data_IF_372337071829
#
_entry.id   IF_372337071829
#
_cell.length_a   1.000
_cell.length_b   1.000
_cell.length_c   1.000
_cell.angle_alpha   90.00
_cell.angle_beta   90.00
_cell.angle_gamma   90.00
#
_symmetry.space_group_name_H-M   'P 1'
#
loop_
_entity.id
_entity.type
_entity.pdbx_description
1 polymer ?
#
# COMPACT_ATOMS: atom_id res chain seq x y z
N UNK A 1 -19.61 -4.27 2.02
CA UNK A 1 -20.53 -3.92 1.61
C UNK A 1 -20.46 -2.26 1.69
N UNK A 2 -21.30 -1.59 0.72
CA UNK A 2 -21.27 -0.15 0.93
C UNK A 2 -20.35 1.01 0.28
N UNK A 3 -18.83 0.83 -0.53
CA UNK A 3 -18.58 1.68 -1.53
C UNK A 3 -19.21 2.88 -2.19
N UNK A 4 -20.55 2.07 -3.11
CA UNK A 4 -21.31 2.49 -4.13
C UNK A 4 -21.65 4.20 -3.56
N UNK A 5 -22.32 4.08 -2.32
CA UNK A 5 -23.03 5.66 -2.09
C UNK A 5 -22.01 6.67 -1.83
N UNK A 6 -21.01 6.51 -1.07
CA UNK A 6 -19.92 7.80 -1.18
C UNK A 6 -19.20 8.31 -2.53
N UNK A 7 -19.37 7.79 -3.27
CA UNK A 7 -18.84 8.52 -4.72
C UNK A 7 -20.29 9.23 -5.09
N UNK A 8 -21.50 8.65 -5.65
CA UNK A 8 -22.67 9.53 -5.98
C UNK A 8 -22.80 10.51 -5.24
N UNK A 9 -23.01 10.54 -3.50
CA UNK A 9 -23.05 11.47 -2.86
C UNK A 9 -21.77 13.08 -3.22
N UNK A 10 -20.16 12.51 -3.38
CA UNK A 10 -19.31 13.05 -3.64
C UNK A 10 -19.21 14.09 -5.02
N UNK A 11 -19.91 13.22 -6.09
CA UNK A 11 -20.55 13.55 -7.55
C UNK A 11 -21.58 14.53 -7.45
N UNK A 12 -22.59 14.33 -6.94
CA UNK A 12 -23.47 15.50 -6.36
C UNK A 12 -22.96 16.90 -5.57
N UNK A 13 -22.49 16.43 -4.73
CA UNK A 13 -21.61 17.77 -4.39
C UNK A 13 -20.37 18.55 -4.81
N UNK A 14 -20.00 17.88 -5.57
CA UNK A 14 -19.40 18.69 -7.06
C UNK A 14 -19.92 19.26 -7.77
N UNK A 15 -21.16 18.68 -8.21
CA UNK A 15 -21.83 19.19 -9.41
C UNK A 15 -22.56 20.35 -8.75
N UNK A 16 -23.05 20.80 -7.77
CA UNK A 16 -23.93 21.02 -6.68
C UNK A 16 -23.21 22.65 -6.34
N UNK A 17 -21.77 22.24 -6.02
CA UNK A 17 -21.17 23.33 -5.25
C UNK A 17 -20.80 24.31 -6.31
N UNK A 18 -19.73 23.42 -7.58
CA UNK A 18 -19.44 24.12 -9.21
C UNK A 18 -20.71 24.75 -9.28
N UNK A 19 -21.18 24.62 -9.27
CA UNK A 19 -23.29 25.41 -9.93
C UNK A 19 -23.17 26.46 -9.02
N UNK A 20 -23.24 26.39 -7.60
CA UNK A 20 -23.46 27.41 -6.14
C UNK A 20 -22.08 28.39 -7.14
N UNK A 21 -21.07 28.32 -6.99
CA UNK A 21 -20.03 28.96 -7.59
C UNK A 21 -20.07 30.21 -8.81
N UNK A 22 -20.62 29.14 -10.01
CA UNK A 22 -20.88 29.97 -11.42
C UNK A 22 -22.03 30.67 -10.87
N UNK A 23 -22.89 30.26 -10.07
CA UNK A 23 -24.41 31.40 -9.87
C UNK A 23 -24.27 32.55 -9.00
N UNK A 24 -23.34 32.01 -8.03
CA UNK A 24 -22.61 33.14 -7.46
C UNK A 24 -22.24 34.55 -8.38
N UNK A 25 -21.16 33.71 -9.11
CA UNK A 25 -20.75 34.75 -9.95
C UNK A 25 -21.48 35.47 -10.68
N UNK A 26 -22.52 34.96 -11.48
CA UNK A 26 -23.41 35.77 -12.29
C UNK A 26 -24.12 36.96 -11.63
N UNK A 27 -24.66 36.56 -10.45
CA UNK A 27 -25.56 37.12 -9.29
C UNK A 27 -25.02 38.08 -8.56
N UNK A 28 -23.90 37.74 -8.52
CA UNK A 28 -22.58 39.32 -8.30
C UNK A 28 -21.93 40.05 -8.89
N UNK A 29 -22.43 39.95 -10.16
CA UNK A 29 -21.34 40.61 -11.02
C UNK A 29 -21.60 41.51 -11.29
N UNK A 30 -23.43 42.40 -11.37
CA UNK A 30 -23.59 43.71 -10.90
C UNK A 30 -23.32 44.60 -9.77
N UNK A 31 -23.03 43.74 -8.47
CA UNK A 31 -21.62 44.47 -7.42
C UNK A 31 -20.95 45.28 -7.89
N UNK A 32 -20.11 44.09 -8.45
CA UNK A 32 -18.40 44.48 -8.81
C UNK A 32 -17.97 44.85 -10.12
N UNK A 33 -18.78 46.34 -10.42
CA UNK A 33 -18.96 47.06 -11.59
C UNK A 33 -17.32 47.56 -11.97
N UNK A 34 -16.94 48.22 -10.87
CA UNK A 34 -15.59 48.94 -10.44
C UNK A 34 -14.03 47.65 -10.80
N UNK A 35 -14.22 46.49 -10.81
CA UNK A 35 -12.98 46.04 -11.53
C UNK A 35 -13.55 44.65 -11.89
N UNK A 36 -14.00 44.29 -12.95
CA UNK A 36 -14.76 43.25 -13.75
C UNK A 36 -13.38 42.05 -13.80
N UNK A 37 -12.62 42.43 -14.37
CA UNK A 37 -11.09 41.21 -14.50
C UNK A 37 -10.84 40.64 -12.93
N UNK A 38 -10.51 41.78 -12.03
CA UNK A 38 -10.37 41.25 -10.55
C UNK A 38 -11.38 40.58 -10.03
N UNK A 39 -12.32 40.47 -10.36
CA UNK A 39 -14.00 40.19 -9.62
C UNK A 39 -13.93 38.33 -10.59
N UNK A 40 -13.59 38.65 -11.83
CA UNK A 40 -13.64 37.10 -12.86
C UNK A 40 -12.20 36.27 -11.69
N UNK A 41 -11.08 36.79 -11.93
CA UNK A 41 -10.22 36.39 -11.66
C UNK A 41 -9.89 35.22 -10.28
N UNK A 42 -10.81 36.34 -9.62
CA UNK A 42 -11.30 36.15 -8.22
C UNK A 42 -11.82 34.61 -7.93
N UNK A 43 -13.33 34.46 -9.14
CA UNK A 43 -13.99 33.41 -9.43
C UNK A 43 -13.32 31.92 -9.50
N UNK A 44 -12.43 32.53 -10.66
CA UNK A 44 -11.73 31.28 -11.53
C UNK A 44 -10.71 30.95 -10.43
N UNK A 45 -10.58 31.45 -9.47
CA UNK A 45 -9.22 31.18 -8.50
C UNK A 45 -9.69 30.09 -7.55
N UNK A 46 -11.34 30.65 -7.22
CA UNK A 46 -12.19 29.60 -6.41
C UNK A 46 -12.61 28.70 -6.98
N UNK A 47 -13.03 28.38 -7.97
CA UNK A 47 -13.33 27.41 -8.81
C UNK A 47 -12.24 26.86 -8.86
N UNK A 48 -11.39 26.85 -9.15
CA UNK A 48 -9.96 26.22 -9.42
C UNK A 48 -9.44 25.42 -8.12
N UNK A 49 -9.49 26.41 -7.19
CA UNK A 49 -9.48 25.75 -5.49
C UNK A 49 -10.38 24.44 -5.32
N UNK A 50 -11.80 25.07 -5.88
CA UNK A 50 -12.83 23.90 -5.28
C UNK A 50 -12.83 22.54 -6.44
N UNK A 51 -11.97 22.69 -7.26
CA UNK A 51 -12.26 21.45 -8.16
C UNK A 51 -10.56 20.43 -7.58
N UNK A 52 -9.22 21.57 -7.02
CA UNK A 52 -8.52 20.67 -6.61
C UNK A 52 -9.11 20.03 -5.38
N UNK A 53 -9.69 20.68 -4.63
CA UNK A 53 -10.44 19.39 -3.56
C UNK A 53 -11.10 18.28 -3.76
N UNK A 54 -11.91 18.20 -4.39
CA UNK A 54 -12.18 17.09 -5.54
C UNK A 54 -11.41 16.13 -6.06
N UNK A 55 -10.36 16.81 -6.66
CA UNK A 55 -9.71 16.25 -7.73
C UNK A 55 -8.73 14.99 -6.79
N UNK A 56 -8.84 14.14 -6.08
CA UNK A 56 -8.34 13.41 -4.97
C UNK A 56 -9.58 12.29 -5.60
N UNK A 57 -10.83 12.66 -5.64
CA UNK A 57 -12.21 11.69 -5.75
C UNK A 57 -11.78 11.16 -7.13
N UNK A 58 -11.47 11.68 -7.87
CA UNK A 58 -10.96 11.45 -9.96
C UNK A 58 -9.92 10.36 -9.80
N UNK A 59 -8.78 11.24 -9.54
CA UNK A 59 -7.46 10.97 -9.59
C UNK A 59 -7.04 9.51 -8.70
N UNK A 60 -7.46 9.16 -7.54
CA UNK A 60 -7.64 7.97 -6.88
C UNK A 60 -6.53 7.47 -6.55
N UNK A 61 -5.28 8.33 -5.90
CA UNK A 61 -4.24 7.39 -5.39
C UNK A 61 -4.43 6.75 -3.70
N UNK A 62 -5.42 7.53 -2.96
CA UNK A 62 -5.92 7.35 -1.60
C UNK A 62 -6.58 6.04 -1.62
N UNK A 63 -7.17 5.42 -2.49
CA UNK A 63 -7.84 4.23 -2.21
C UNK A 63 -6.58 3.01 -1.98
N UNK A 64 -6.07 2.93 -0.91
CA UNK A 64 -5.09 2.09 -0.54
C UNK A 64 -5.10 1.42 1.06
N UNK A 65 -4.60 0.96 1.51
CA UNK A 65 -4.58 -0.07 3.11
C UNK A 65 -4.67 1.36 3.94
N UNK A 66 -5.54 1.34 5.53
CA UNK A 66 -6.17 2.42 6.26
C UNK A 66 -4.86 3.48 6.29
N UNK A 67 -3.89 3.01 6.72
CA UNK A 67 -2.51 4.03 6.78
C UNK A 67 -2.48 4.81 5.79
N UNK A 68 -2.11 4.76 4.45
CA UNK A 68 -1.74 4.84 3.45
C UNK A 68 -2.63 5.70 2.92
N UNK A 69 -3.85 5.67 2.81
CA UNK A 69 -5.19 6.37 2.72
C UNK A 69 -4.91 7.96 3.35
N UNK A 70 -4.27 7.13 4.91
CA UNK A 70 -4.93 8.17 5.91
C UNK A 70 -3.50 9.40 6.14
N UNK A 71 -2.28 9.02 5.57
CA UNK A 71 -1.07 10.03 5.28
C UNK A 71 -1.31 10.42 4.20
N UNK A 72 -1.22 9.98 2.76
CA UNK A 72 -1.18 10.64 1.72
C UNK A 72 -2.38 11.82 1.26
N UNK A 73 -3.73 11.46 1.88
CA UNK A 73 -4.65 12.37 2.20
C UNK A 73 -4.59 13.68 3.00
N UNK A 74 -3.83 13.30 4.09
CA UNK A 74 -4.01 14.19 5.21
C UNK A 74 -2.28 15.58 4.41
N UNK A 75 -1.42 14.67 3.78
CA UNK A 75 -0.45 15.33 3.40
C UNK A 75 -0.94 16.50 2.10
N UNK A 76 -2.01 15.45 1.24
CA UNK A 76 -2.43 16.68 0.06
C UNK A 76 -3.61 17.74 0.79
N UNK A 77 -4.69 17.47 1.52
CA UNK A 77 -5.11 18.52 1.86
C UNK A 77 -4.40 19.66 2.70
N UNK A 78 -3.42 19.37 3.59
CA UNK A 78 -2.32 20.21 4.26
C UNK A 78 -2.12 21.20 2.87
N UNK A 79 -1.39 20.80 1.73
CA UNK A 79 -1.07 21.50 0.55
C UNK A 79 -1.60 21.95 0.13
N UNK A 80 -2.98 21.59 -0.22
CA UNK A 80 -4.20 22.46 -0.54
C UNK A 80 -4.46 23.79 0.56
N UNK A 81 -4.42 23.14 1.48
CA UNK A 81 -4.91 24.39 2.63
C UNK A 81 -4.11 25.76 2.77
N UNK A 82 -2.73 25.50 2.31
CA UNK A 82 -1.84 26.07 1.94
C UNK A 82 -1.72 26.92 0.46
N UNK A 83 -2.27 26.10 -0.27
CA UNK A 83 -2.28 26.66 -1.59
C UNK A 83 -3.86 27.48 -1.38
N UNK A 84 -5.42 27.29 -0.50
CA UNK A 84 -6.03 28.35 -1.05
C UNK A 84 -5.66 29.11 0.26
N UNK A 85 -5.07 29.10 1.19
CA UNK A 85 -4.58 30.40 2.13
C UNK A 85 -3.75 31.78 0.70
N UNK A 86 -3.06 31.02 0.66
CA UNK A 86 -1.87 31.67 -0.55
C UNK A 86 -2.95 32.57 -2.12
N UNK A 87 -4.01 31.62 -2.39
CA UNK A 87 -4.60 32.02 -3.32
C UNK A 87 -5.96 33.25 -2.67
N UNK A 88 -6.68 33.32 -1.73
CA UNK A 88 -7.11 33.98 -0.47
C UNK A 88 -6.33 35.25 -0.74
N UNK A 89 -4.89 35.20 -0.27
CA UNK A 89 -4.25 36.34 -0.28
C UNK A 89 -3.82 36.92 -1.42
N UNK A 90 -3.80 35.96 -2.69
CA UNK A 90 -3.36 36.76 -3.81
C UNK A 90 -4.96 37.49 -4.53
N UNK A 91 -5.80 37.01 -4.32
CA UNK A 91 -7.22 37.24 -4.41
C UNK A 91 -7.62 38.88 -3.98
N UNK A 92 -7.43 39.28 -2.73
CA UNK A 92 -6.97 40.47 -2.07
C UNK A 92 -6.07 41.15 -2.69
N UNK A 93 -5.06 40.98 -2.94
CA UNK A 93 -4.00 41.35 -2.99
C UNK A 93 -4.47 42.51 -4.46
N UNK A 94 -4.84 41.77 -5.37
CA UNK A 94 -5.30 41.87 -6.86
C UNK A 94 -6.42 43.35 -6.57
N UNK A 95 -6.89 43.12 -5.85
CA UNK A 95 -8.40 44.21 -5.25
C UNK A 95 -7.20 45.21 -4.77
N UNK A 96 -6.31 45.49 -4.32
CA UNK A 96 -5.94 46.72 -3.81
C UNK A 96 -4.85 47.39 -4.45
N UNK A 97 -3.70 46.32 -4.87
CA UNK A 97 -2.71 46.87 -6.00
C UNK A 97 -1.90 46.18 -6.92
N UNK A 98 -1.94 44.82 -6.85
CA UNK A 98 -0.98 43.87 -7.55
C UNK A 98 -1.65 43.90 -9.25
N UNK A 99 -0.67 43.66 -9.98
CA UNK A 99 -1.26 43.72 -11.41
C UNK A 99 -1.88 42.09 -11.59
N UNK A 100 -2.73 42.43 -12.62
CA UNK A 100 -3.59 40.78 -12.74
C UNK A 100 -2.46 40.01 -13.17
N UNK A 101 -1.64 40.21 -14.19
CA UNK A 101 -0.44 38.98 -14.55
C UNK A 101 0.61 38.90 -13.69
N UNK A 102 0.60 39.60 -12.71
CA UNK A 102 1.52 39.16 -11.28
C UNK A 102 1.09 38.07 -10.91
N UNK A 103 -0.50 37.98 -10.65
CA UNK A 103 -1.38 37.35 -9.83
C UNK A 103 -1.53 36.17 -10.23
N UNK A 104 -1.49 36.21 -11.70
CA UNK A 104 -2.02 34.91 -12.82
C UNK A 104 -0.23 33.89 -12.35
N UNK A 105 0.52 34.96 -12.47
CA UNK A 105 2.09 34.14 -12.37
C UNK A 105 2.05 33.28 -10.81
N UNK A 106 1.95 34.56 -10.13
CA UNK A 106 1.63 33.49 -8.64
C UNK A 106 0.78 32.37 -8.50
N UNK A 107 -0.30 32.53 -8.58
CA UNK A 107 -1.13 31.43 -8.69
C UNK A 107 -1.09 30.04 -9.62
N UNK A 108 0.03 30.17 -10.58
CA UNK A 108 0.12 29.60 -11.72
C UNK A 108 1.63 28.43 -10.78
N UNK A 109 2.50 29.31 -10.17
CA UNK A 109 3.62 29.03 -9.78
C UNK A 109 3.26 28.02 -7.81
N UNK A 110 1.97 28.53 -7.55
CA UNK A 110 1.80 28.39 -6.10
C UNK A 110 0.70 26.56 -6.90
N UNK A 111 -0.11 26.74 -7.85
CA UNK A 111 -0.48 25.34 -8.42
C UNK A 111 0.42 24.53 -8.69
N UNK A 112 1.50 25.04 -10.01
CA UNK A 112 2.76 23.90 -9.79
C UNK A 112 3.54 23.15 -8.38
N UNK A 113 3.45 24.36 -7.23
CA UNK A 113 4.18 23.78 -6.17
C UNK A 113 3.52 22.38 -5.27
N UNK A 114 2.39 22.74 -5.62
CA UNK A 114 1.03 21.86 -4.76
C UNK A 114 1.10 20.59 -5.73
N UNK A 115 1.13 20.48 -7.46
CA UNK A 115 0.95 19.71 -7.96
C UNK A 115 2.17 18.51 -7.83
N UNK A 116 3.50 19.17 -7.60
CA UNK A 116 4.49 18.80 -7.35
C UNK A 116 4.78 18.22 -5.69
N UNK A 117 3.92 18.56 -5.13
CA UNK A 117 4.08 18.29 -3.26
C UNK A 117 2.92 16.98 -3.51
N UNK A 118 1.93 16.66 -4.55
CA UNK A 118 0.90 15.93 -4.81
C UNK A 118 1.78 14.56 -4.88
N UNK A 119 2.11 14.95 -6.47
CA UNK A 119 3.30 14.03 -7.11
C UNK A 119 4.36 13.15 -5.73
N UNK A 120 5.14 14.13 -5.48
CA UNK A 120 6.12 13.38 -4.02
C UNK A 120 5.09 12.64 -3.27
N UNK A 121 4.07 13.50 -2.81
CA UNK A 121 3.20 12.35 -1.80
C UNK A 121 3.03 10.89 -2.63
N UNK A 122 2.58 11.10 -3.95
CA UNK A 122 2.49 9.27 -4.56
C UNK A 122 3.54 8.67 -4.69
N UNK A 123 4.91 9.18 -4.99
CA UNK A 123 6.37 8.51 -4.95
C UNK A 123 6.45 7.98 -3.67
N UNK A 124 6.30 9.05 -2.74
CA UNK A 124 6.61 7.98 -2.00
C UNK A 124 5.85 7.10 -0.71
N UNK A 125 4.56 7.06 -1.21
CA UNK A 125 3.54 5.96 -0.83
C UNK A 125 3.87 4.49 -2.00
N UNK A 126 4.19 4.76 -2.97
CA UNK A 126 4.25 3.38 -4.04
C UNK A 126 5.26 2.84 -3.07
N UNK A 127 6.58 3.41 -2.81
CA UNK A 127 7.43 3.29 -2.18
C UNK A 127 7.88 1.87 -1.03
N UNK A 128 6.63 3.04 0.30
CA UNK A 128 6.47 2.43 1.06
C UNK A 128 5.65 1.14 0.90
N UNK A 129 4.18 1.26 0.08
CA UNK A 129 3.46 -0.03 -0.66
C UNK A 129 3.91 -1.05 -1.10
N UNK A 130 5.48 -0.85 -1.44
CA UNK A 130 6.03 -1.86 -2.18
C UNK A 130 7.13 -2.78 -0.79
N UNK A 131 7.23 -1.74 0.18
CA UNK A 131 8.01 -2.21 1.25
C UNK A 131 7.51 -3.43 1.84
N UNK A 132 6.45 -2.68 2.17
CA UNK A 132 4.77 -3.43 3.46
C UNK A 132 4.57 -4.71 2.17
N UNK A 133 4.27 -4.74 0.77
CA UNK A 133 3.59 -6.21 0.44
C UNK A 133 4.66 -6.85 0.49
N UNK A 134 6.61 -6.86 0.39
CA UNK A 134 7.42 -7.61 0.65
C UNK A 134 7.83 -7.87 2.05
N UNK A 135 7.49 -7.37 2.57
CA UNK A 135 7.70 -7.94 4.39
C UNK A 135 6.29 -8.98 4.63
N UNK A 136 4.89 -8.77 4.06
CA UNK A 136 4.03 -9.09 4.49
C UNK A 136 4.43 -10.64 3.13
N UNK A 137 4.74 -10.96 2.04
CA UNK A 137 5.49 -11.92 1.73
C UNK A 137 6.15 -12.45 1.94
N UNK A 138 7.24 -11.95 2.43
CA UNK A 138 8.31 -12.84 3.62
C UNK A 138 7.34 -13.28 4.71
N UNK A 139 6.96 -12.76 5.61
CA UNK A 139 6.46 -13.35 6.77
C UNK A 139 5.05 -14.67 6.56
N UNK A 140 4.92 -14.56 5.21
CA UNK A 140 3.80 -15.84 4.46
C UNK A 140 4.67 -17.18 3.99
N UNK A 141 5.58 -16.62 3.97
CA UNK A 141 7.03 -18.18 3.47
C UNK A 141 7.46 -18.33 4.69
N UNK A 142 7.65 -17.99 5.74
CA UNK A 142 7.92 -18.67 7.24
C UNK A 142 6.62 -19.39 7.90
N UNK A 143 5.32 -18.13 7.65
CA UNK A 143 4.28 -18.83 8.37
C UNK A 143 3.69 -20.11 7.23
N UNK A 144 3.84 -20.25 5.98
CA UNK A 144 3.48 -21.02 5.59
C UNK A 144 4.51 -22.76 5.59
N UNK A 145 5.40 -22.03 5.64
CA UNK A 145 6.60 -23.32 6.56
C UNK A 145 6.85 -24.17 7.31
N UNK A 146 5.89 -23.13 8.51
CA UNK A 146 5.58 -23.28 9.98
C UNK A 146 4.30 -24.45 9.90
N UNK A 147 3.51 -23.89 9.16
CA UNK A 147 2.07 -24.47 8.62
C UNK A 147 2.30 -25.79 8.26
N UNK A 148 2.95 -26.34 7.29
CA UNK A 148 3.36 -27.10 6.64
C UNK A 148 3.84 -28.56 7.02
N UNK A 149 4.94 -27.85 8.08
CA UNK A 149 5.68 -28.72 8.93
C UNK A 149 4.54 -29.23 10.43
N UNK A 150 3.51 -28.11 10.78
CA UNK A 150 2.67 -28.61 11.65
C UNK A 150 1.68 -30.08 11.27
N UNK A 151 1.62 -29.67 9.74
CA UNK A 151 1.33 -30.72 8.67
C UNK A 151 1.87 -32.09 8.81
N UNK A 152 3.24 -31.96 8.41
CA UNK A 152 3.74 -32.77 8.62
C UNK A 152 3.74 -34.04 9.81
N UNK A 153 4.05 -33.48 10.90
CA UNK A 153 4.02 -33.98 12.27
C UNK A 153 2.84 -34.93 12.51
N UNK A 154 1.56 -33.99 12.22
CA UNK A 154 -0.13 -34.26 12.03
C UNK A 154 0.00 -35.76 10.95
N UNK A 155 0.35 -35.84 10.16
CA UNK A 155 0.38 -36.74 9.13
C UNK A 155 1.36 -37.88 9.61
N UNK A 156 2.24 -37.97 10.44
CA UNK A 156 3.22 -38.67 11.03
C UNK A 156 2.30 -39.34 12.29
N UNK A 157 1.93 -38.76 13.02
CA UNK A 157 1.31 -39.13 14.26
C UNK A 157 0.63 -40.20 15.09
N UNK A 158 0.70 -41.18 14.01
CA UNK A 158 -0.02 -42.59 13.94
C UNK A 158 1.00 -43.32 13.61
N UNK A 159 2.32 -43.25 13.65
CA UNK A 159 3.38 -43.96 13.80
C UNK A 159 4.07 -44.46 14.73
N UNK A 160 4.51 -44.77 15.10
CA UNK A 160 5.26 -45.41 16.75
C UNK A 160 6.68 -44.46 17.03
N UNK A 161 6.83 -44.07 18.45
CA UNK A 161 7.05 -43.34 18.56
C UNK A 161 8.55 -43.48 18.27
N UNK A 162 8.75 -44.20 18.05
CA UNK A 162 10.99 -44.95 17.52
C UNK A 162 10.62 -44.91 16.09
N UNK A 163 9.57 -44.51 15.14
CA UNK A 163 9.96 -44.14 13.94
C UNK A 163 10.20 -43.58 13.28
N UNK A 164 11.38 -43.70 12.50
CA UNK A 164 12.43 -42.14 12.00
C UNK A 164 11.84 -41.41 11.19
N UNK A 165 11.13 -41.61 10.44
CA UNK A 165 10.09 -40.94 10.29
C UNK A 165 9.43 -39.41 11.12
N UNK A 166 8.89 -40.42 11.70
CA UNK A 166 8.20 -38.89 12.96
C UNK A 166 9.01 -38.61 13.67
N UNK A 167 9.92 -39.24 14.07
CA UNK A 167 11.41 -38.25 15.07
C UNK A 167 12.10 -37.10 13.18
N UNK A 168 11.76 -37.40 12.40
CA UNK A 168 12.15 -36.34 11.51
C UNK A 168 11.21 -35.25 11.46
N UNK A 169 10.39 -35.69 11.19
CA UNK A 169 9.15 -34.69 11.04
C UNK A 169 8.79 -33.78 12.47
N UNK A 170 9.70 -34.17 13.62
CA UNK A 170 9.15 -33.70 14.63
C UNK A 170 10.42 -32.71 14.70
N UNK A 171 11.89 -33.14 14.31
CA UNK A 171 12.80 -32.36 14.35
C UNK A 171 12.45 -30.95 13.41
N UNK A 172 11.76 -31.18 11.87
CA UNK A 172 11.64 -30.48 11.24
C UNK A 172 10.63 -29.43 11.77
N UNK A 173 9.38 -29.75 12.61
CA UNK A 173 8.69 -28.30 13.17
C UNK A 173 9.11 -27.63 14.00
N UNK A 174 10.26 -28.24 15.48
CA UNK A 174 11.15 -27.63 15.86
C UNK A 174 11.76 -26.86 15.18
N UNK A 175 12.86 -27.17 14.28
CA UNK A 175 13.19 -25.99 13.31
C UNK A 175 12.50 -24.72 12.66
N UNK A 176 11.34 -25.25 12.25
CA UNK A 176 10.67 -23.88 11.35
C UNK A 176 10.14 -23.26 12.98
N UNK A 177 9.79 -23.52 13.91
CA UNK A 177 9.16 -23.16 15.42
C UNK A 177 10.02 -21.75 15.62
N UNK A 178 11.71 -22.41 15.41
CA UNK A 178 12.30 -21.09 15.80
C UNK A 178 13.08 -20.33 14.54
N UNK A 179 12.36 -20.62 12.98
CA UNK A 179 12.70 -19.60 12.10
C UNK A 179 12.40 -17.97 11.93
N UNK A 180 13.02 -17.22 12.45
CA UNK A 180 12.81 -16.34 12.03
C UNK A 180 13.10 -15.31 10.65
N UNK A 181 12.03 -14.70 10.21
CA UNK A 181 11.77 -14.01 8.94
C UNK A 181 13.50 -13.40 8.01
N UNK A 182 13.91 -13.04 7.55
CA UNK A 182 15.28 -12.34 7.09
C UNK A 182 14.89 -11.85 5.88
N UNK A 183 15.78 -10.55 5.84
CA UNK A 183 15.57 -9.51 4.93
C UNK A 183 16.50 -10.07 3.48
N UNK A 184 17.59 -10.96 3.43
CA UNK A 184 18.37 -11.18 2.58
C UNK A 184 17.65 -12.33 1.29
N UNK A 185 17.76 -11.33 0.29
CA UNK A 185 16.83 -12.40 -1.07
C UNK A 185 17.89 -13.58 -1.28
N UNK A 186 18.98 -13.87 -0.60
CA UNK A 186 19.23 -15.37 -0.73
C UNK A 186 18.54 -16.16 0.15
N UNK A 187 18.10 -15.86 1.20
CA UNK A 187 17.34 -16.55 2.55
C UNK A 187 16.16 -16.70 2.29
N UNK A 188 15.75 -15.73 1.33
CA UNK A 188 14.35 -16.38 0.63
C UNK A 188 14.00 -17.12 -0.71
N UNK A 189 14.94 -17.23 -1.27
CA UNK A 189 15.52 -18.54 -1.87
C UNK A 189 15.52 -19.75 -1.70
N UNK A 190 15.95 -20.01 -0.68
CA UNK A 190 16.65 -20.99 0.28
C UNK A 190 14.94 -21.28 0.40
N UNK A 191 14.13 -20.34 1.82
CA UNK A 191 13.31 -20.81 2.18
C UNK A 191 11.77 -20.65 0.79
N UNK A 192 11.97 -20.94 -0.14
CA UNK A 192 11.19 -20.80 -1.34
C UNK A 192 11.72 -22.60 -1.39
N UNK A 193 13.06 -22.96 -1.90
CA UNK A 193 13.36 -24.32 -1.77
C UNK A 193 12.65 -25.33 -0.76
N UNK A 194 13.02 -25.09 0.34
CA UNK A 194 13.01 -25.70 1.97
C UNK A 194 11.36 -26.02 1.47
N UNK A 195 10.18 -24.75 1.44
CA UNK A 195 8.82 -25.33 0.94
C UNK A 195 8.72 -26.23 -0.13
N UNK A 196 9.41 -26.21 -1.15
CA UNK A 196 9.23 -27.24 -2.37
C UNK A 196 9.70 -28.68 -1.91
N UNK A 197 10.24 -28.59 -1.28
CA UNK A 197 11.12 -30.07 -0.64
C UNK A 197 10.08 -30.33 0.34
N UNK A 198 9.75 -29.23 2.04
CA UNK A 198 8.74 -29.96 2.52
C UNK A 198 7.49 -30.25 1.35
N UNK A 199 7.40 -30.11 0.77
CA UNK A 199 5.74 -30.35 0.03
C UNK A 199 5.83 -31.58 -0.44
N UNK A 200 7.40 -31.55 -1.19
CA UNK A 200 7.66 -33.02 -1.71
C UNK A 200 7.78 -34.48 -0.44
N UNK A 201 8.35 -33.94 0.69
CA UNK A 201 8.06 -35.14 1.86
C UNK A 201 6.59 -35.12 2.37
N UNK A 202 5.62 -33.93 2.22
CA UNK A 202 4.19 -34.09 2.27
C UNK A 202 3.58 -35.16 1.78
N UNK A 203 3.69 -35.14 0.24
CA UNK A 203 3.18 -35.67 -1.08
C UNK A 203 3.93 -37.19 -1.39
N UNK A 204 4.95 -37.63 -0.22
CA UNK A 204 5.57 -38.93 -0.39
C UNK A 204 4.05 -40.10 -0.07
N UNK A 205 4.17 -40.85 -0.73
CA UNK A 205 3.15 -42.16 -0.67
C UNK A 205 3.49 -42.87 0.75
N UNK A 206 4.97 -42.86 1.06
CA UNK A 206 5.85 -43.68 1.84
C UNK A 206 5.04 -43.01 3.27
N UNK A 207 5.30 -41.42 3.29
CA UNK A 207 5.24 -41.02 4.76
C UNK A 207 4.76 -41.66 5.99
N UNK A 208 3.47 -41.88 5.74
CA UNK A 208 2.43 -42.69 6.90
C UNK A 208 2.40 -44.02 6.73
N UNK A 209 3.63 -44.76 5.68
CA UNK A 209 3.87 -46.32 6.20
C UNK A 209 5.20 -46.51 6.82
N UNK A 210 4.85 -47.68 7.40
CA UNK A 210 5.96 -48.27 8.29
C UNK A 210 7.49 -48.64 7.55
N UNK A 211 7.12 -49.20 6.32
CA UNK A 211 7.68 -49.50 5.01
C UNK A 211 8.60 -47.94 4.57
N UNK A 212 8.18 -47.05 5.29
CA UNK A 212 8.60 -45.41 4.78
C UNK A 212 9.96 -45.37 5.43
N UNK A 213 10.28 -45.80 6.75
CA UNK A 213 11.40 -45.71 7.68
C UNK A 213 12.85 -46.31 7.37
N UNK A 214 12.81 -47.23 5.85
CA UNK A 214 14.14 -47.69 5.97
C UNK A 214 14.31 -46.92 4.68
N UNK A 215 13.47 -46.63 4.04
CA UNK A 215 13.78 -46.13 2.52
C UNK A 215 14.06 -44.63 2.15
N UNK A 216 15.52 -45.36 1.70
CA UNK A 216 16.34 -44.51 1.47
C UNK A 216 15.85 -43.24 0.74
N UNK A 217 14.90 -42.79 -0.38
CA UNK A 217 14.08 -41.96 -1.43
C UNK A 217 13.84 -41.28 -0.32
N UNK A 218 12.87 -41.40 0.90
CA UNK A 218 12.04 -40.72 2.08
C UNK A 218 13.17 -39.92 2.65
N UNK A 219 14.50 -40.62 3.12
CA UNK A 219 15.08 -40.41 4.11
C UNK A 219 16.24 -39.18 3.38
N UNK A 220 16.38 -39.20 2.17
CA UNK A 220 17.32 -38.46 1.36
C UNK A 220 16.49 -36.89 1.65
N UNK A 221 15.00 -36.88 1.19
CA UNK A 221 14.22 -35.89 1.34
C UNK A 221 14.29 -35.04 2.70
N UNK A 222 14.21 -36.10 3.65
CA UNK A 222 14.44 -35.18 4.65
C UNK A 222 15.97 -34.48 5.19
N UNK A 223 16.84 -35.30 4.66
CA UNK A 223 18.75 -34.70 4.78
C UNK A 223 18.64 -33.41 3.67
N UNK A 224 18.36 -33.24 2.75
CA UNK A 224 18.33 -32.42 1.91
C UNK A 224 17.42 -31.08 2.36
N UNK A 225 16.39 -31.57 2.81
CA UNK A 225 15.68 -30.29 3.88
C UNK A 225 16.49 -29.85 5.10
N UNK A 226 16.89 -30.63 5.89
CA UNK A 226 18.03 -30.13 6.63
C UNK A 226 19.42 -29.05 6.33
N UNK A 227 19.54 -29.75 4.70
CA UNK A 227 20.96 -29.02 4.42
C UNK A 227 20.56 -27.56 4.46
N UNK A 228 19.36 -27.60 3.55
CA UNK A 228 18.86 -26.35 3.28
C UNK A 228 18.63 -25.39 4.74
N UNK A 229 18.16 -25.90 5.28
CA UNK A 229 17.55 -24.90 6.62
C UNK A 229 18.94 -24.62 7.19
N UNK A 230 20.08 -25.75 7.29
CA UNK A 230 21.34 -25.35 7.71
C UNK A 230 21.98 -24.07 6.85
N UNK A 231 22.23 -24.27 5.28
CA UNK A 231 22.47 -23.23 5.22
C UNK A 231 21.84 -21.56 4.99
N UNK A 232 20.17 -21.94 5.32
CA UNK A 232 19.21 -20.77 5.80
C UNK A 232 20.02 -20.01 6.95
N UNK A 233 20.18 -20.90 8.36
CA UNK A 233 20.79 -20.25 8.96
C UNK A 233 21.85 -19.65 9.12
N UNK A 234 22.67 -19.87 8.40
CA UNK A 234 24.32 -19.22 8.45
C UNK A 234 23.82 -18.07 7.70
N UNK A 235 22.87 -17.89 6.87
CA UNK A 235 22.84 -16.53 6.12
C UNK A 235 21.58 -15.34 7.24
N UNK A 236 22.73 -14.56 8.35
CA UNK A 236 22.00 -13.77 8.94
C UNK A 236 21.46 -12.68 8.20
#
# INVERSE_FOLDING_TARGET
>A
MKKRNSSVFGLIAFAVGALIIVLAYILLMPMFSFNPVAYTFSFVSILLTYILFFLPMFFGPFTGDVAGTVLGGMFYYRGLTIYALLSAVNIALVFVFMPLAVSIIIQCIALFVLLLWAFLGQVTKEHIDDSLRNEEVKKSVVTELRNRAAKLTAMTSSLESENKIRANARKIEENMRYLSPSDNPEAREIELQMLAKLNAILNDPLLTSSAGAENASLSGKFNEFDVLYKERKSIL
#
